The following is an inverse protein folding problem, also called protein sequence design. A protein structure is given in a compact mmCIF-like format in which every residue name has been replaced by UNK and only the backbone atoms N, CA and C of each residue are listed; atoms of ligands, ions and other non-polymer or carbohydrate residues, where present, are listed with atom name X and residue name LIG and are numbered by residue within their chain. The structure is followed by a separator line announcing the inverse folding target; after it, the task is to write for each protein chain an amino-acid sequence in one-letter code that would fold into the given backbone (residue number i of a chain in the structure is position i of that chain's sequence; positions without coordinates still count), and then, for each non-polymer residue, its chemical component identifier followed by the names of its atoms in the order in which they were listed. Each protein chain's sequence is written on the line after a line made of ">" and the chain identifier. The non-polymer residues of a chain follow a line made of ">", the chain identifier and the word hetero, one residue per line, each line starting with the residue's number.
data_IF_877957778871
#
_entry.id   IF_877957778871
#
_cell.length_a   1.000
_cell.length_b   1.000
_cell.length_c   1.000
_cell.angle_alpha   90.00
_cell.angle_beta   90.00
_cell.angle_gamma   90.00
#
_symmetry.space_group_name_H-M   'P 1'
#
loop_
_entity.id
_entity.type
_entity.pdbx_description
1 polymer ?
#
# COMPACT_ATOMS: atom_id res chain seq x y z
N UNK A 1 20.06 -15.81 2.69
CA UNK A 1 19.16 -14.92 2.43
C UNK A 1 18.00 -15.08 2.00
N UNK A 2 17.00 -14.68 2.78
CA UNK A 2 15.24 -14.94 1.68
C UNK A 2 15.06 -13.77 1.29
N UNK A 3 15.08 -14.00 -0.46
CA UNK A 3 14.89 -12.81 -0.74
C UNK A 3 13.09 -12.23 -1.47
N UNK A 4 12.22 -12.84 -0.42
CA UNK A 4 11.03 -12.94 -0.68
C UNK A 4 10.82 -11.60 -0.21
N UNK A 5 10.96 -11.20 0.93
CA UNK A 5 11.01 -9.54 1.33
C UNK A 5 11.30 -8.60 0.12
N UNK A 6 12.47 -8.48 -0.57
CA UNK A 6 12.56 -8.06 -1.06
C UNK A 6 11.77 -7.62 -2.21
N UNK A 7 11.56 -8.94 -3.17
CA UNK A 7 11.13 -9.09 -4.04
C UNK A 7 9.39 -8.01 -4.34
N UNK A 8 8.97 -8.92 -2.47
CA UNK A 8 7.42 -8.01 -2.30
C UNK A 8 7.71 -6.46 -2.26
N UNK A 9 8.82 -6.17 -1.89
CA UNK A 9 8.96 -4.53 -1.61
C UNK A 9 9.03 -3.98 -3.19
N UNK A 10 9.89 -4.45 -4.23
CA UNK A 10 10.03 -4.26 -5.24
C UNK A 10 8.58 -4.32 -6.28
N UNK A 11 7.93 -5.31 -5.99
CA UNK A 11 6.40 -5.28 -6.40
C UNK A 11 5.83 -4.32 -6.08
N UNK A 12 5.77 -4.08 -5.05
CA UNK A 12 5.03 -2.67 -3.73
C UNK A 12 5.47 -1.50 -4.54
N UNK A 13 6.41 -1.30 -4.89
CA UNK A 13 6.95 -0.02 -5.12
C UNK A 13 6.53 -0.01 -7.09
N UNK A 14 6.35 -1.17 -7.77
CA UNK A 14 6.32 -1.03 -8.91
C UNK A 14 4.67 -0.89 -8.89
N UNK A 15 3.64 -1.19 -8.09
CA UNK A 15 2.59 -0.87 -8.17
C UNK A 15 2.49 0.43 -8.02
N UNK A 16 2.61 1.15 -7.08
CA UNK A 16 2.44 2.24 -6.81
C UNK A 16 2.94 3.65 -7.42
N UNK A 17 4.47 3.22 -8.20
CA UNK A 17 4.95 4.33 -9.13
C UNK A 17 4.04 4.09 -10.42
N UNK A 18 3.63 3.01 -11.06
CA UNK A 18 3.14 2.74 -11.98
C UNK A 18 1.71 3.19 -11.99
N UNK A 19 1.06 2.94 -10.88
CA UNK A 19 -0.63 3.55 -11.16
C UNK A 19 -0.27 5.04 -10.50
N UNK A 20 0.46 5.92 -9.65
CA UNK A 20 1.36 7.23 -9.84
C UNK A 20 1.03 7.92 -11.24
N UNK A 21 2.29 6.74 -12.56
CA UNK A 21 2.55 7.84 -13.45
C UNK A 21 1.40 7.23 -14.31
N UNK A 22 0.22 5.96 -14.74
CA UNK A 22 -0.65 5.72 -15.43
C UNK A 22 -1.71 7.17 -14.97
N UNK A 23 -2.20 7.59 -13.79
CA UNK A 23 -3.01 8.32 -13.19
C UNK A 23 -2.29 9.54 -13.61
N UNK A 24 -0.87 10.58 -13.16
CA UNK A 24 -1.22 11.43 -13.92
C UNK A 24 -0.20 11.37 -15.26
N UNK A 25 -0.59 10.47 -16.16
CA UNK A 25 -1.04 10.74 -17.69
C UNK A 25 -2.15 10.85 -18.50
N UNK A 26 -2.79 10.26 -17.38
CA UNK A 26 -4.36 10.19 -17.95
C UNK A 26 -5.29 11.56 -17.27
N UNK A 27 -4.30 12.64 -16.28
CA UNK A 27 -5.20 13.43 -15.90
C UNK A 27 -5.14 14.46 -17.22
N UNK A 28 -6.22 15.45 -16.67
CA UNK A 28 -6.59 16.14 -18.01
C UNK A 28 -5.42 17.23 -17.02
N UNK A 29 -5.52 18.12 -18.54
CA UNK A 29 -3.83 19.25 -18.87
C UNK A 29 -5.01 20.40 -17.89
N UNK A 30 -4.70 20.80 -16.79
CA UNK A 30 -5.16 22.36 -16.00
C UNK A 30 -5.45 23.20 -17.12
N UNK A 31 -6.18 23.82 -17.39
CA UNK A 31 -6.88 25.13 -18.51
C UNK A 31 -5.90 26.11 -17.80
N UNK A 32 -4.80 27.08 -18.84
CA UNK A 32 -3.86 28.10 -18.36
C UNK A 32 -4.74 29.11 -17.62
N UNK A 33 -4.37 29.64 -16.15
CA UNK A 33 -4.56 30.20 -15.35
C UNK A 33 -5.44 29.55 -14.26
N UNK A 34 -6.24 28.63 -14.32
CA UNK A 34 -6.45 27.82 -12.77
C UNK A 34 -5.07 27.67 -12.22
N UNK A 35 -5.46 28.07 -11.04
CA UNK A 35 -5.24 27.26 -9.82
C UNK A 35 -4.86 25.31 -10.02
N UNK A 36 -4.14 24.82 -9.84
CA UNK A 36 -4.27 23.25 -9.95
C UNK A 36 -4.76 22.60 -8.12
N UNK A 37 -5.77 21.95 -8.55
CA UNK A 37 -6.74 21.96 -7.21
C UNK A 37 -5.96 21.08 -6.45
N UNK A 38 -6.06 21.83 -5.39
CA UNK A 38 -5.85 21.24 -3.97
C UNK A 38 -6.01 19.52 -3.84
N UNK A 39 -5.42 18.77 -2.87
CA UNK A 39 -5.54 17.92 -3.10
C UNK A 39 -6.51 17.22 -2.05
N UNK A 40 -8.32 17.24 -2.35
CA UNK A 40 -9.15 17.77 -1.08
C UNK A 40 -8.90 16.98 0.47
N UNK A 41 -9.04 17.50 1.44
CA UNK A 41 -8.99 17.53 2.72
C UNK A 41 -9.86 15.87 2.99
N UNK A 42 -10.19 16.02 2.59
CA UNK A 42 -11.59 14.49 2.23
C UNK A 42 -10.32 13.45 2.11
N UNK A 43 -9.55 13.57 1.02
CA UNK A 43 -9.03 12.43 0.16
C UNK A 43 -8.12 12.08 1.87
N UNK A 44 -7.24 13.21 2.86
CA UNK A 44 -6.49 12.71 3.64
C UNK A 44 -7.00 11.92 4.15
N UNK A 45 -8.41 12.03 4.80
CA UNK A 45 -9.02 11.13 6.11
C UNK A 45 -9.04 9.95 5.26
N UNK A 46 -9.13 10.01 3.99
CA UNK A 46 -9.69 8.33 3.42
C UNK A 46 -8.13 7.60 3.34
N UNK A 47 -7.23 8.15 2.79
CA UNK A 47 -5.97 7.81 3.44
C UNK A 47 -5.59 7.08 4.28
N UNK A 48 -5.87 7.98 5.14
CA UNK A 48 -5.51 8.01 6.83
C UNK A 48 -6.15 6.60 7.43
N UNK A 49 -7.69 6.20 6.95
CA UNK A 49 -8.51 5.76 7.31
C UNK A 49 -8.15 4.06 6.32
N UNK A 50 -7.65 4.03 5.29
CA UNK A 50 -7.11 3.40 4.44
C UNK A 50 -5.52 2.54 5.17
N UNK A 51 -4.96 3.50 5.52
CA UNK A 51 -3.53 2.87 5.73
C UNK A 51 -3.82 2.44 7.89
N UNK A 52 -4.57 3.23 8.44
CA UNK A 52 -5.15 2.36 10.15
C UNK A 52 -5.59 0.79 9.58
N UNK A 53 -6.11 0.66 8.61
CA UNK A 53 -7.37 -0.42 8.42
C UNK A 53 -6.60 -1.44 8.38
N UNK A 54 -5.52 -1.19 7.18
CA UNK A 54 -4.34 -2.18 6.65
C UNK A 54 -3.53 -2.38 7.80
N UNK A 55 -2.92 -1.82 8.23
CA UNK A 55 -2.06 -1.89 9.48
C UNK A 55 -2.69 -2.71 10.49
N UNK A 56 -3.96 -2.69 10.99
CA UNK A 56 -4.55 -2.96 11.74
C UNK A 56 -4.38 -4.58 11.27
N UNK A 57 -5.02 -4.76 10.29
CA UNK A 57 -5.53 -6.37 9.55
C UNK A 57 -4.12 -7.13 9.19
N UNK A 58 -3.08 -6.25 8.81
CA UNK A 58 -1.69 -7.20 8.83
C UNK A 58 -0.85 -7.58 10.22
N UNK A 59 -1.52 -6.28 11.21
CA UNK A 59 -0.83 -6.87 12.24
C UNK A 59 -1.16 -7.69 13.30
N UNK A 60 -2.65 -8.00 12.81
CA UNK A 60 -3.75 -9.26 13.55
C UNK A 60 -3.16 -10.09 13.01
N UNK A 61 -2.54 -10.37 11.53
CA UNK A 61 -2.73 -11.61 10.64
C UNK A 61 -1.07 -11.90 10.76
N UNK A 62 0.24 -11.05 11.68
CA UNK A 62 1.40 -11.48 11.65
C UNK A 62 1.41 -11.80 13.20
N UNK A 63 0.47 -11.26 14.25
CA UNK A 63 0.47 -12.24 15.30
C UNK A 63 -0.12 -13.30 15.91
N UNK A 64 -1.40 -13.38 14.71
CA UNK A 64 -1.88 -14.45 14.90
C UNK A 64 -1.20 -15.86 14.09
N UNK A 65 -0.13 -15.60 12.72
CA UNK A 65 0.88 -15.92 12.48
C UNK A 65 1.55 -16.41 13.50
N UNK A 66 2.32 -15.75 14.19
CA UNK A 66 3.15 -16.59 15.55
C UNK A 66 2.35 -17.30 16.54
N UNK A 67 1.01 -16.78 16.58
CA UNK A 67 0.40 -17.75 17.88
C UNK A 67 0.12 -19.25 16.91
N UNK A 68 0.37 -18.64 15.66
CA UNK A 68 -0.49 -20.39 15.00
C UNK A 68 1.00 -21.42 15.43
N UNK A 69 2.00 -20.97 15.02
CA UNK A 69 3.42 -21.83 15.59
C UNK A 69 3.25 -22.49 16.69
N UNK A 70 2.63 -21.82 18.20
CA UNK A 70 2.31 -22.50 19.17
C UNK A 70 1.45 -23.02 19.50
N UNK A 71 0.09 -22.69 19.01
CA UNK A 71 -1.32 -22.94 19.37
C UNK A 71 -1.69 -24.14 18.08
N UNK A 72 -1.47 -24.02 16.80
CA UNK A 72 -1.96 -24.67 15.78
C UNK A 72 -3.21 -24.47 15.20
N UNK A 73 -3.57 -23.15 15.64
CA UNK A 73 -4.86 -22.49 14.87
C UNK A 73 -4.18 -21.64 14.19
N UNK A 74 -4.49 -22.10 12.68
CA UNK A 74 -4.50 -21.86 11.31
C UNK A 74 -5.31 -20.24 11.03
N UNK A 75 -4.68 -19.09 10.66
CA UNK A 75 -5.92 -17.95 10.53
C UNK A 75 -6.25 -18.74 9.00
N UNK A 76 -7.88 -18.02 8.78
CA UNK A 76 -8.34 -18.25 7.85
C UNK A 76 -7.85 -17.37 5.80
N UNK A 77 -7.87 -18.41 5.35
CA UNK A 77 -7.58 -17.62 3.95
C UNK A 77 -8.02 -16.15 3.12
N UNK A 78 -8.96 -15.82 3.83
CA UNK A 78 -10.27 -15.23 3.56
C UNK A 78 -9.42 -13.74 4.05
N UNK A 79 -8.52 -13.84 5.21
CA UNK A 79 -8.21 -12.33 5.88
C UNK A 79 -6.36 -12.42 4.69
N UNK A 80 -6.01 -13.03 4.59
CA UNK A 80 -4.97 -12.70 3.65
C UNK A 80 -4.94 -12.41 2.59
N UNK A 81 -6.33 -12.40 1.64
CA UNK A 81 -6.83 -11.88 0.41
C UNK A 81 -7.63 -10.55 0.94
N UNK A 82 -8.36 -10.20 2.23
CA UNK A 82 -8.49 -8.90 2.74
C UNK A 82 -7.21 -8.02 2.92
N UNK A 83 -6.53 -8.11 3.17
CA UNK A 83 -4.51 -7.80 3.61
C UNK A 83 -4.27 -7.53 1.78
N UNK A 84 -4.20 -8.54 1.24
CA UNK A 84 -3.64 -7.85 -0.13
C UNK A 84 -4.65 -7.17 -0.48
N UNK A 85 -5.93 -7.52 -0.64
CA UNK A 85 -6.66 -6.08 -1.15
C UNK A 85 -6.75 -4.92 -0.42
N UNK A 86 -6.44 -4.57 0.60
CA UNK A 86 -6.15 -3.83 1.44
C UNK A 86 -4.82 -2.95 1.13
N UNK A 87 -3.93 -3.62 1.07
CA UNK A 87 -1.94 -3.36 0.50
C UNK A 87 -2.68 -2.54 -0.34
N UNK A 88 -3.08 -3.43 -1.56
CA UNK A 88 -2.96 -2.58 -2.71
C UNK A 88 -4.13 -1.47 -3.14
N UNK A 89 -4.85 -0.86 -2.21
CA UNK A 89 -6.26 0.10 -2.06
C UNK A 89 -5.22 1.11 -1.70
N UNK A 90 -4.42 1.03 -0.42
CA UNK A 90 -3.39 1.89 -0.07
C UNK A 90 -1.79 2.29 -0.72
N UNK A 91 -1.80 1.18 -1.42
CA UNK A 91 -0.92 1.44 -2.93
C UNK A 91 -0.90 2.21 -3.90
N UNK A 92 -2.48 2.38 -4.40
CA UNK A 92 -2.81 2.79 -5.37
C UNK A 92 -4.12 4.28 -4.85
N UNK A 93 -3.59 4.57 -3.74
CA UNK A 93 -4.31 5.75 -2.65
C UNK A 93 -3.44 6.63 -3.46
N UNK A 94 -2.11 6.56 -3.20
CA UNK A 94 -1.64 8.00 -4.02
C UNK A 94 -1.76 8.63 -5.22
N UNK A 95 -1.98 7.44 -6.07
CA UNK A 95 -2.43 7.90 -7.67
C UNK A 95 -4.01 8.23 -7.68
N UNK A 96 -4.78 8.30 -7.08
CA UNK A 96 -6.29 8.71 -6.90
C UNK A 96 -5.96 9.60 -6.38
N UNK A 97 -5.20 9.89 -5.46
CA UNK A 97 -5.45 11.39 -4.19
C UNK A 97 -5.28 12.60 -4.99
N UNK A 98 -4.25 12.40 -5.84
CA UNK A 98 -3.96 13.50 -6.77
C UNK A 98 -2.64 13.86 -6.93
N UNK A 99 -1.91 12.83 -6.23
CA UNK A 99 -0.42 13.36 -6.15
C UNK A 99 0.58 13.59 -7.40
N UNK A 100 0.83 14.87 -7.55
CA UNK A 100 2.11 15.24 -8.78
C UNK A 100 2.69 14.53 -8.68
N UNK A 101 3.61 13.95 -10.16
CA UNK A 101 4.49 13.24 -10.57
C UNK A 101 5.88 13.68 -10.03
N UNK A 102 5.97 14.20 -9.38
CA UNK A 102 7.46 14.97 -8.74
C UNK A 102 8.44 13.92 -8.47
N UNK A 103 9.93 13.89 -8.42
CA UNK A 103 10.85 13.49 -7.97
C UNK A 103 10.66 13.06 -6.14
N UNK A 104 9.98 14.47 -5.55
CA UNK A 104 9.73 14.46 -3.81
C UNK A 104 8.83 13.02 -3.37
N UNK A 105 7.50 13.28 -4.52
CA UNK A 105 6.55 12.46 -4.02
C UNK A 105 6.85 11.04 -5.06
N UNK A 106 7.43 11.00 -5.61
CA UNK A 106 7.95 9.68 -6.10
C UNK A 106 8.91 9.19 -4.61
N UNK A 107 9.69 9.23 -4.38
CA UNK A 107 10.99 9.18 -4.17
C UNK A 107 10.02 8.89 -2.43
N UNK A 108 8.74 9.99 -1.75
CA UNK A 108 7.80 9.43 -0.67
C UNK A 108 7.26 8.29 -0.77
N UNK A 109 6.46 7.93 -2.07
CA UNK A 109 5.57 6.85 -2.38
C UNK A 109 6.72 5.29 -2.42
N UNK A 110 8.12 5.35 -2.80
CA UNK A 110 8.67 4.17 -2.62
C UNK A 110 9.04 4.04 -1.91
N UNK A 111 9.52 4.70 -0.77
CA UNK A 111 9.56 4.26 0.48
C UNK A 111 8.69 3.91 1.49
N UNK A 112 7.07 4.42 1.26
CA UNK A 112 5.80 3.69 2.17
C UNK A 112 5.55 2.36 0.72
N UNK A 113 5.56 2.32 -0.24
CA UNK A 113 5.06 0.84 -0.79
C UNK A 113 5.93 -0.11 -0.65
N UNK A 114 7.34 0.28 -0.44
CA UNK A 114 8.70 -0.45 0.13
C UNK A 114 8.11 -1.50 1.29
N UNK A 115 7.93 -0.12 2.25
CA UNK A 115 7.09 -0.80 3.90
C UNK A 115 6.04 -1.54 3.55
N UNK A 116 5.48 -1.35 2.89
CA UNK A 116 3.62 -2.04 2.60
C UNK A 116 4.29 -3.40 1.91
N UNK A 117 5.05 -3.58 1.08
CA UNK A 117 5.34 -4.91 0.48
C UNK A 117 6.06 -5.93 1.50
N UNK A 118 7.29 -5.11 2.57
CA UNK A 118 8.00 -5.92 3.49
C UNK A 118 6.77 -6.27 4.67
N UNK A 119 6.06 -5.69 5.04
CA UNK A 119 4.67 -5.96 6.01
C UNK A 119 3.83 -7.07 5.50
N UNK A 120 3.44 -6.86 4.17
CA UNK A 120 2.56 -8.07 3.97
C UNK A 120 3.45 -9.10 3.25
N UNK A 121 4.25 -9.06 3.08
CA UNK A 121 5.77 -10.33 3.04
C UNK A 121 6.18 -11.24 4.19
N UNK A 122 5.73 -10.41 5.19
CA UNK A 122 6.03 -10.93 6.70
C UNK A 122 5.04 -11.71 7.25
N UNK A 123 3.30 -11.14 6.89
CA UNK A 123 2.85 -11.85 7.03
C UNK A 123 2.39 -13.15 6.34
N UNK A 124 2.86 -13.13 5.72
CA UNK A 124 2.79 -14.64 4.49
C UNK A 124 3.62 -15.34 5.03
N UNK A 125 5.15 -14.74 5.15
CA UNK A 125 5.81 -15.88 5.38
C UNK A 125 5.60 -16.46 6.72
N UNK A 126 4.98 -15.88 7.81
CA UNK A 126 4.46 -16.63 9.09
C UNK A 126 3.45 -17.05 9.05
N UNK A 127 2.79 -17.62 8.04
CA UNK A 127 1.81 -18.60 7.54
C UNK A 127 2.43 -20.28 7.99
N UNK A 128 1.67 -21.32 8.88
CA UNK A 128 2.17 -22.48 9.18
C UNK A 128 1.87 -23.30 7.56
#
# INVERSE_FOLDING_TARGET
>A
MNPVPLLSAVGAIAVAVTGLAIAHRLRPAVPEGEIPPEPHATLSSIGSGLLSGFILLTSFLIATGWASHTTGLVPPRALYAADLAAGLAVLLYPALAGLPFTPRYVTAVCFFAALVGYTMSLAVQLRP
#
